data_IF_439411643760
#
_entry.id   IF_439411643760
#
_cell.length_a   1.000
_cell.length_b   1.000
_cell.length_c   1.000
_cell.angle_alpha   90.00
_cell.angle_beta   90.00
_cell.angle_gamma   90.00
#
_symmetry.space_group_name_H-M   'P 1'
#
loop_
_entity.id
_entity.type
_entity.pdbx_description
1 polymer ?
#
# COMPACT_ATOMS: atom_id res chain seq x y z
N UNK A 1 7.90 17.92 17.28
CA UNK A 1 7.37 17.40 15.77
C UNK A 1 6.68 15.98 16.26
N UNK A 2 5.35 15.90 16.32
CA UNK A 2 4.78 14.25 16.43
C UNK A 2 5.05 14.34 14.96
N UNK A 3 5.34 12.99 15.03
CA UNK A 3 5.10 12.54 13.17
C UNK A 3 4.06 11.98 13.38
N UNK A 4 3.15 12.23 12.30
CA UNK A 4 1.52 11.95 12.73
C UNK A 4 1.69 9.89 12.49
N UNK A 5 0.95 9.34 13.19
CA UNK A 5 0.96 8.11 13.13
C UNK A 5 0.14 7.80 12.26
N UNK A 6 0.54 7.25 10.74
CA UNK A 6 -1.22 6.65 10.14
C UNK A 6 -1.11 6.35 8.95
N UNK A 7 0.03 6.46 8.19
CA UNK A 7 0.19 6.23 6.71
C UNK A 7 1.66 5.24 6.51
N UNK A 8 0.95 4.10 6.69
CA UNK A 8 2.31 3.08 6.42
C UNK A 8 1.90 3.05 5.16
N UNK A 9 1.25 3.26 4.01
CA UNK A 9 0.61 2.74 2.35
C UNK A 9 0.54 4.00 1.73
N UNK A 10 1.53 4.58 0.95
CA UNK A 10 0.87 5.42 -0.13
C UNK A 10 0.81 5.12 -1.37
N UNK A 11 0.30 5.96 -2.42
CA UNK A 11 0.17 5.15 -4.10
C UNK A 11 1.24 6.10 -4.35
N UNK A 12 1.80 5.64 -5.54
CA UNK A 12 2.87 6.01 -6.56
C UNK A 12 2.50 6.39 -7.83
N UNK A 13 2.60 7.06 -8.77
CA UNK A 13 2.12 6.93 -10.40
C UNK A 13 3.09 6.06 -11.05
N UNK A 14 2.47 4.79 -11.26
CA UNK A 14 3.66 3.63 -12.13
C UNK A 14 3.52 3.70 -13.48
N UNK A 15 1.62 3.93 -14.06
CA UNK A 15 2.67 4.58 -15.60
C UNK A 15 1.49 5.87 -16.07
N UNK A 16 1.47 5.92 -17.50
CA UNK A 16 -0.01 7.22 -17.79
C UNK A 16 -0.74 7.68 -16.93
N UNK A 17 -1.89 6.04 -16.44
CA UNK A 17 -3.52 6.29 -15.75
C UNK A 17 -3.27 5.45 -14.75
N UNK A 18 -2.13 4.54 -14.29
CA UNK A 18 -2.17 3.68 -13.13
C UNK A 18 -0.89 3.67 -12.62
N UNK A 19 -1.37 3.44 -11.16
CA UNK A 19 -0.85 3.73 -10.22
C UNK A 19 -0.40 2.27 -9.51
N UNK A 20 0.14 2.50 -8.43
CA UNK A 20 0.88 1.32 -7.45
C UNK A 20 0.51 1.57 -5.86
N UNK A 21 0.61 0.48 -5.03
CA UNK A 21 0.65 0.64 -3.42
C UNK A 21 1.81 0.22 -3.40
N UNK A 22 2.65 1.01 -2.42
CA UNK A 22 3.66 1.02 -1.94
C UNK A 22 3.69 1.10 -0.10
N UNK A 23 4.13 0.21 1.08
CA UNK A 23 4.82 1.01 1.75
C UNK A 23 5.73 1.60 2.36
N UNK A 24 5.17 3.15 3.11
CA UNK A 24 6.05 4.00 2.84
C UNK A 24 7.18 3.63 4.47
N UNK A 25 6.89 2.80 4.91
CA UNK A 25 7.98 2.42 6.05
C UNK A 25 8.76 1.54 5.45
N UNK A 26 8.79 0.64 4.40
CA UNK A 26 9.96 -0.56 4.13
C UNK A 26 10.13 0.43 2.62
N UNK A 27 9.51 0.86 1.54
CA UNK A 27 9.84 1.72 0.52
C UNK A 27 9.20 0.40 -0.68
N UNK A 28 8.80 -0.29 -0.30
CA UNK A 28 8.32 -1.88 -1.05
C UNK A 28 6.67 -1.73 -1.76
N UNK A 29 6.68 -2.58 -2.51
CA UNK A 29 5.62 -2.62 -3.40
C UNK A 29 4.58 -3.43 -2.39
N UNK A 30 3.40 -2.85 -1.94
CA UNK A 30 2.49 -3.97 -1.50
C UNK A 30 2.24 -5.07 -1.91
N UNK A 31 2.11 -6.42 -1.45
CA UNK A 31 1.71 -7.44 -1.81
C UNK A 31 0.94 -8.17 -0.93
N UNK A 32 -0.34 -8.47 -1.44
CA UNK A 32 -1.11 -9.20 -0.25
C UNK A 32 -1.90 -10.09 -1.19
N UNK A 33 -2.21 -11.27 -0.49
CA UNK A 33 -2.43 -12.61 -1.02
C UNK A 33 -1.43 -12.82 -2.13
N UNK A 34 -0.31 -12.73 -2.09
CA UNK A 34 0.63 -12.79 -3.09
C UNK A 34 0.55 -12.06 -4.81
N UNK A 35 -0.42 -11.05 -4.78
CA UNK A 35 -0.91 -10.17 -5.99
C UNK A 35 -0.42 -9.13 -5.35
N UNK A 36 0.45 -8.55 -6.36
CA UNK A 36 0.80 -6.80 -6.42
C UNK A 36 -0.06 -6.15 -6.58
N UNK A 37 -0.08 -4.55 -5.53
CA UNK A 37 -0.82 -4.28 -6.07
C UNK A 37 -0.69 -2.99 -7.09
N UNK A 38 -0.25 -3.45 -8.02
CA UNK A 38 0.26 -2.39 -8.89
C UNK A 38 -0.75 -2.06 -10.46
N UNK A 39 -0.52 -1.66 -10.79
CA UNK A 39 -1.08 -1.20 -12.45
C UNK A 39 -3.15 -0.73 -12.18
N UNK A 40 -2.77 -0.08 -11.26
CA UNK A 40 -4.60 -0.04 -10.47
C UNK A 40 -4.58 1.60 -11.07
N UNK A 41 -6.27 1.71 -11.55
CA UNK A 41 -6.68 3.25 -11.09
C UNK A 41 -6.48 3.83 -10.53
N UNK A 42 -6.35 5.38 -9.95
CA UNK A 42 -6.32 6.16 -9.31
C UNK A 42 -7.54 5.73 -8.12
N UNK A 43 -8.58 5.87 -8.48
CA UNK A 43 -9.96 5.78 -7.63
C UNK A 43 -9.86 4.32 -6.53
N UNK A 44 -9.54 2.96 -7.40
CA UNK A 44 -9.11 2.03 -6.70
C UNK A 44 -7.83 1.97 -5.79
N UNK A 45 -6.55 2.43 -6.10
CA UNK A 45 -5.62 2.18 -5.45
C UNK A 45 -5.67 3.43 -4.29
N UNK A 46 -6.44 4.44 -4.42
CA UNK A 46 -6.88 5.99 -3.03
C UNK A 46 -7.67 5.19 -1.86
N UNK A 47 -8.92 4.06 -2.43
CA UNK A 47 -9.95 3.52 -1.57
C UNK A 47 -9.22 2.01 -1.17
N UNK A 48 -7.94 2.07 -1.85
CA UNK A 48 -7.06 0.85 -1.46
C UNK A 48 -6.20 1.19 -0.17
N UNK A 49 -5.14 2.08 -0.32
CA UNK A 49 -4.62 3.05 0.84
C UNK A 49 -5.12 3.57 2.18
N UNK A 50 -6.78 4.15 1.88
CA UNK A 50 -7.15 4.40 3.13
C UNK A 50 -7.76 3.22 3.91
N UNK A 51 -8.52 2.19 2.84
CA UNK A 51 -8.33 1.23 3.67
C UNK A 51 -7.76 0.63 4.21
N UNK A 52 -6.00 -0.05 3.90
CA UNK A 52 -4.80 -0.21 4.50
C UNK A 52 -4.47 0.43 5.22
N UNK A 53 -4.47 1.58 5.68
CA UNK A 53 -4.15 2.59 6.95
C UNK A 53 -5.28 2.51 7.70
N UNK A 54 -6.58 2.67 7.23
CA UNK A 54 -7.55 2.40 8.47
C UNK A 54 -7.67 1.33 9.34
N UNK A 55 -7.66 -0.04 8.32
CA UNK A 55 -8.03 -1.15 8.76
C UNK A 55 -6.38 -1.63 9.59
N UNK A 56 -5.36 -0.91 9.27
CA UNK A 56 -4.40 -1.91 9.99
C UNK A 56 -3.71 -2.96 9.35
N UNK A 57 -4.21 -3.05 8.45
CA UNK A 57 -3.75 -4.51 7.84
C UNK A 57 -2.36 -4.38 7.84
N UNK A 58 -2.01 -5.28 8.81
CA UNK A 58 -0.25 -6.09 8.12
C UNK A 58 -0.61 -7.00 7.05
N UNK A 59 0.53 -6.39 6.17
CA UNK A 59 0.82 -7.60 4.86
C UNK A 59 1.16 -8.80 5.59
N UNK A 60 0.90 -9.92 4.59
CA UNK A 60 1.32 -11.27 5.88
C UNK A 60 2.88 -11.46 5.69
N UNK A 61 3.49 -10.86 6.44
CA UNK A 61 4.99 -10.52 6.60
C UNK A 61 5.06 -12.49 6.99
N UNK A 62 5.56 -13.18 6.15
CA UNK A 62 6.44 -14.27 6.41
C UNK A 62 6.34 -15.01 7.59
N UNK A 63 4.91 -15.91 7.67
CA UNK A 63 4.68 -16.64 8.73
C UNK A 63 5.74 -17.83 8.08
N UNK A 64 7.10 -17.94 7.58
CA UNK A 64 7.52 -18.98 7.38
C UNK A 64 8.81 -19.48 8.43
N UNK A 65 8.12 -20.36 9.67
CA UNK A 65 9.15 -21.02 10.77
C UNK A 65 9.29 -22.34 10.72
#
# INVERSE_FOLDING_TARGET
MTWAPGHRYDIRKDGEHTWEIFDTTTGRTVVIDGKRYCDLPLDSADVMVDLMNSEGMEPDEERLH
#
